data_IF_296176835719
#
_entry.id   IF_296176835719
#
_cell.length_a   1.000
_cell.length_b   1.000
_cell.length_c   1.000
_cell.angle_alpha   90.00
_cell.angle_beta   90.00
_cell.angle_gamma   90.00
#
_symmetry.space_group_name_H-M   'P 1'
#
loop_
_entity.id
_entity.type
_entity.pdbx_description
1 polymer ?
#
# COMPACT_ATOMS: atom_id res chain seq x y z
N UNK A 1 -8.32 12.76 7.64
CA UNK A 1 -8.21 11.32 7.41
C UNK A 1 -7.01 11.22 6.94
N UNK A 2 -6.39 11.96 6.12
CA UNK A 2 -5.44 11.87 5.34
C UNK A 2 -4.03 12.88 5.87
N UNK A 3 -4.25 13.18 7.20
CA UNK A 3 -2.98 13.93 7.88
C UNK A 3 -2.49 12.81 8.28
N UNK A 4 -2.84 11.60 8.84
CA UNK A 4 -1.95 10.36 9.11
C UNK A 4 -1.34 9.77 7.83
N UNK A 5 -1.53 9.86 6.68
CA UNK A 5 -1.06 9.75 5.70
C UNK A 5 0.14 10.29 5.12
N UNK A 6 0.14 11.56 5.47
CA UNK A 6 1.14 12.90 5.11
C UNK A 6 2.49 12.49 6.09
N UNK A 7 2.05 12.80 7.43
CA UNK A 7 2.91 12.12 8.49
C UNK A 7 3.03 10.76 8.58
N UNK A 8 2.91 10.09 8.15
CA UNK A 8 3.70 8.97 7.40
C UNK A 8 4.93 9.21 6.53
N UNK A 9 3.92 9.69 5.28
CA UNK A 9 5.06 10.40 4.50
C UNK A 9 6.11 11.12 4.99
N UNK A 10 6.05 11.76 5.59
CA UNK A 10 7.06 13.26 5.98
C UNK A 10 8.29 12.20 7.31
N UNK A 11 8.12 10.80 7.88
CA UNK A 11 8.44 10.22 8.32
C UNK A 11 8.84 11.12 9.65
N UNK A 12 8.31 12.03 9.60
CA UNK A 12 8.24 12.58 11.33
C UNK A 12 7.38 11.82 11.67
N UNK A 13 7.85 11.55 13.42
CA UNK A 13 7.08 10.80 14.73
C UNK A 13 5.96 11.96 14.95
N UNK A 14 4.86 11.56 15.45
CA UNK A 14 3.93 12.04 16.01
C UNK A 14 4.23 13.10 17.01
N UNK A 15 4.82 12.57 18.41
CA UNK A 15 5.75 13.84 19.05
C UNK A 15 6.41 14.95 18.48
N UNK A 16 7.07 14.75 17.56
CA UNK A 16 7.93 15.70 16.66
C UNK A 16 7.20 16.52 16.37
N UNK A 17 5.42 16.16 15.68
CA UNK A 17 4.82 17.12 15.10
C UNK A 17 3.79 17.86 16.29
N UNK A 18 3.34 17.43 17.01
CA UNK A 18 2.94 17.66 17.77
C UNK A 18 3.44 18.69 18.74
N UNK A 19 5.06 18.30 18.97
CA UNK A 19 5.63 19.78 19.68
C UNK A 19 6.14 20.88 19.12
N UNK A 20 6.30 20.55 17.39
CA UNK A 20 6.09 21.66 16.62
C UNK A 20 4.96 22.81 16.59
N UNK A 21 3.66 21.90 16.52
CA UNK A 21 2.42 22.62 16.36
C UNK A 21 2.16 23.47 17.78
N UNK A 22 2.90 22.94 19.07
CA UNK A 22 2.27 23.45 20.21
C UNK A 22 1.20 22.18 20.60
N UNK A 23 1.03 21.42 19.93
CA UNK A 23 -0.54 20.71 20.28
C UNK A 23 -0.11 19.60 21.33
N UNK A 24 -0.98 18.30 21.87
CA UNK A 24 -1.10 17.59 22.98
C UNK A 24 -0.98 16.16 21.77
N UNK A 25 -0.03 14.97 21.73
CA UNK A 25 -0.13 13.85 20.86
C UNK A 25 -1.37 13.49 20.80
N UNK A 26 -2.37 13.69 21.75
CA UNK A 26 -3.32 13.03 22.06
C UNK A 26 -4.01 13.95 21.41
N UNK A 27 -4.09 15.44 20.88
CA UNK A 27 -4.98 16.12 20.08
C UNK A 27 -4.56 16.28 18.59
N UNK A 28 -3.13 15.77 18.22
CA UNK A 28 -2.87 15.37 16.83
C UNK A 28 -3.67 14.03 16.33
N UNK A 29 -3.53 12.98 17.24
CA UNK A 29 -4.34 11.21 16.80
C UNK A 29 -5.81 12.06 16.58
N UNK A 30 -6.66 12.80 17.89
CA UNK A 30 -7.33 13.14 16.94
C UNK A 30 -7.82 14.15 16.03
N UNK A 31 -7.20 14.80 15.64
CA UNK A 31 -6.81 15.17 13.90
C UNK A 31 -6.91 14.25 13.11
N UNK A 32 -6.08 13.02 13.14
CA UNK A 32 -6.09 11.96 12.63
C UNK A 32 -7.09 11.64 12.23
N UNK A 33 -8.38 11.83 13.15
CA UNK A 33 -9.03 10.94 13.10
C UNK A 33 -10.59 11.39 12.85
N UNK A 34 -10.57 12.62 11.90
CA UNK A 34 -11.35 13.27 11.29
C UNK A 34 -11.91 14.73 12.21
N UNK A 35 -11.40 14.79 13.56
CA UNK A 35 -11.98 16.10 14.22
C UNK A 35 -11.69 17.92 13.40
N UNK A 36 -12.30 18.69 14.04
CA UNK A 36 -12.40 20.19 13.30
C UNK A 36 -10.91 20.48 13.68
N UNK A 37 -10.41 20.96 12.60
CA UNK A 37 -8.47 21.41 13.00
C UNK A 37 -8.86 22.79 12.62
N UNK A 38 -8.17 23.62 13.56
CA UNK A 38 -8.09 25.56 13.00
C UNK A 38 -7.36 25.48 11.65
N UNK A 39 -7.68 26.92 11.26
CA UNK A 39 -7.27 26.83 9.72
C UNK A 39 -6.18 27.25 9.92
N UNK A 40 -5.67 27.90 11.03
CA UNK A 40 -3.90 28.41 11.23
C UNK A 40 -3.15 26.54 11.98
N UNK A 41 -3.75 25.67 12.33
CA UNK A 41 -3.23 25.10 12.46
C UNK A 41 -3.03 23.79 11.00
N UNK A 42 -3.85 23.81 10.13
CA UNK A 42 -4.23 23.47 8.78
C UNK A 42 -2.74 23.63 8.10
N UNK A 43 -2.55 25.36 8.13
CA UNK A 43 -1.46 25.93 7.50
C UNK A 43 0.04 25.68 8.27
N UNK A 44 0.28 25.84 9.34
CA UNK A 44 1.01 25.12 9.92
C UNK A 44 1.51 23.90 9.73
N UNK A 45 0.52 22.57 9.43
CA UNK A 45 0.45 21.23 9.04
C UNK A 45 0.98 21.24 7.92
N UNK A 46 0.35 22.33 6.69
CA UNK A 46 1.04 21.70 5.55
C UNK A 46 2.23 22.56 5.30
N UNK A 47 2.60 23.38 6.08
CA UNK A 47 3.97 23.96 5.82
C UNK A 47 5.09 23.00 6.96
N UNK A 48 4.71 22.47 7.59
CA UNK A 48 5.43 21.05 8.67
C UNK A 48 5.62 19.86 7.74
N UNK A 49 4.64 19.53 7.13
CA UNK A 49 4.73 18.22 6.35
C UNK A 49 4.97 18.83 4.72
N UNK A 50 5.25 19.91 4.40
CA UNK A 50 5.75 20.28 3.34
C UNK A 50 4.30 19.63 2.34
N UNK A 51 3.36 20.09 2.16
CA UNK A 51 1.97 19.48 1.42
C UNK A 51 1.01 21.15 1.37
N UNK A 52 0.31 21.17 0.32
CA UNK A 52 -0.77 21.87 0.20
C UNK A 52 -1.62 22.24 1.58
N UNK A 53 -2.18 23.30 2.22
CA UNK A 53 -3.04 23.10 2.89
C UNK A 53 -4.68 22.35 2.00
N UNK A 54 -4.41 22.67 1.06
CA UNK A 54 -5.90 22.32 0.46
C UNK A 54 -5.57 20.33 0.09
N UNK A 55 -4.60 19.44 -0.13
CA UNK A 55 -4.26 18.45 -0.48
C UNK A 55 -4.42 18.01 1.53
N UNK A 56 -4.38 18.88 2.47
CA UNK A 56 -4.79 18.31 3.78
C UNK A 56 -6.09 18.35 4.11
N UNK A 57 -6.75 19.06 3.46
CA UNK A 57 -8.50 19.12 2.85
C UNK A 57 -9.18 18.12 2.77
N UNK A 58 -8.11 17.57 1.84
CA UNK A 58 -8.92 16.35 0.95
C UNK A 58 -9.40 17.12 -0.61
N UNK A 59 -9.20 18.47 -0.84
CA UNK A 59 -9.44 18.95 -1.91
C UNK A 59 -8.19 18.80 -3.11
N UNK A 60 -8.08 18.13 -3.99
CA UNK A 60 -6.92 18.10 -5.46
C UNK A 60 -6.36 17.23 -5.49
N UNK A 61 -5.14 17.06 -5.62
CA UNK A 61 -4.73 16.18 -6.26
C UNK A 61 -3.36 15.25 -5.08
N UNK A 62 -3.86 14.29 -4.39
CA UNK A 62 -2.90 13.70 -3.61
C UNK A 62 -1.62 13.05 -4.37
N UNK A 63 -0.53 13.38 -3.78
CA UNK A 63 0.88 13.14 -4.04
C UNK A 63 1.61 12.05 -3.26
N UNK A 64 2.49 11.47 -3.05
CA UNK A 64 2.98 10.35 -2.08
C UNK A 64 4.33 9.85 -3.12
N UNK A 65 5.39 10.54 -2.32
CA UNK A 65 6.84 9.98 -2.75
C UNK A 65 7.24 8.29 -2.48
N UNK A 66 6.88 8.24 -1.07
CA UNK A 66 7.07 7.31 0.02
C UNK A 66 6.10 5.92 -0.21
N UNK A 67 5.70 4.67 -0.04
CA UNK A 67 5.61 3.87 -0.26
C UNK A 67 4.31 3.46 1.28
N UNK A 68 5.05 4.18 2.30
CA UNK A 68 4.43 4.21 3.42
C UNK A 68 3.16 5.14 3.32
N UNK A 69 2.95 6.20 2.83
CA UNK A 69 2.03 7.29 2.88
C UNK A 69 1.10 6.97 1.65
N UNK A 70 1.41 6.14 0.98
CA UNK A 70 0.95 5.94 -0.22
C UNK A 70 -0.32 4.26 0.03
N UNK A 71 0.46 3.43 0.79
CA UNK A 71 -0.50 2.56 1.08
C UNK A 71 -1.17 2.94 2.23
N UNK A 72 -0.68 3.63 3.60
CA UNK A 72 -2.03 3.96 4.21
C UNK A 72 -2.71 5.05 3.79
N UNK A 73 -3.11 6.26 2.78
CA UNK A 73 -3.99 6.07 2.07
C UNK A 73 -4.99 5.51 1.48
N UNK A 74 -4.16 4.55 0.67
CA UNK A 74 -5.12 3.27 -0.28
C UNK A 74 -5.83 2.21 0.81
N UNK A 75 -5.09 2.40 2.21
CA UNK A 75 -6.16 1.78 3.48
C UNK A 75 -6.75 2.37 3.81
N UNK A 76 -6.38 3.84 4.20
CA UNK A 76 -8.30 4.69 4.57
C UNK A 76 -9.59 4.49 3.32
N UNK A 77 -8.91 4.50 2.75
CA UNK A 77 -10.19 4.82 1.05
C UNK A 77 -10.67 2.82 1.19
N UNK A 78 -10.10 2.54 1.28
CA UNK A 78 -10.49 0.84 1.50
C UNK A 78 -11.77 0.69 2.71
N UNK A 79 -11.20 1.45 3.55
CA UNK A 79 -12.01 1.28 5.17
C UNK A 79 -13.67 2.04 4.70
N UNK A 80 -13.54 2.51 3.90
CA UNK A 80 -15.00 3.50 3.89
C UNK A 80 -15.41 3.05 2.37
N UNK A 81 -14.89 2.40 1.60
CA UNK A 81 -15.33 1.94 0.54
C UNK A 81 -16.35 0.75 0.30
N UNK A 82 -17.40 0.37 -0.97
CA UNK A 82 -18.16 -0.47 -0.90
C UNK A 82 -18.07 -1.10 -2.14
N UNK A 83 -16.77 -0.37 -3.32
CA UNK A 83 -16.69 -1.01 -4.26
C UNK A 83 -15.29 -0.40 -4.63
N UNK A 84 -14.52 -1.59 -5.04
CA UNK A 84 -13.07 -0.74 -5.19
C UNK A 84 -12.93 -1.43 -7.04
N UNK A 85 -12.93 0.06 -7.91
CA UNK A 85 -12.42 -0.48 -9.19
C UNK A 85 -11.09 0.16 -9.60
N UNK A 86 -10.16 -1.45 -9.69
CA UNK A 86 -8.53 -0.09 -10.20
C UNK A 86 -8.18 -1.35 -11.17
N UNK A 87 -6.73 -0.48 -11.90
CA UNK A 87 -5.99 -0.75 -13.06
C UNK A 87 -5.19 -1.56 -12.11
N UNK A 88 -4.53 -3.11 -12.12
CA UNK A 88 -3.07 -3.32 -11.43
C UNK A 88 -2.44 -3.97 -13.14
N UNK A 89 -1.17 -4.08 -13.03
CA UNK A 89 -0.17 -4.47 -14.02
C UNK A 89 -0.42 -6.00 -14.05
N UNK A 90 -0.49 -6.51 -12.63
CA UNK A 90 -0.74 -7.54 -12.88
C UNK A 90 -1.77 -8.67 -11.96
N UNK A 91 -1.64 -8.16 -10.79
CA UNK A 91 -2.71 -8.72 -9.60
C UNK A 91 -3.25 -8.09 -8.71
N UNK A 92 -4.23 -8.12 -7.97
CA UNK A 92 -5.06 -7.53 -6.88
C UNK A 92 -4.30 -8.39 -5.92
N UNK A 93 -3.71 -7.23 -5.02
CA UNK A 93 -3.22 -7.49 -4.04
C UNK A 93 -4.02 -8.33 -2.37
N UNK A 94 -5.06 -7.47 -2.50
CA UNK A 94 -6.33 -8.41 -1.84
C UNK A 94 -6.93 -9.22 -1.81
N UNK A 95 -6.28 -9.81 -2.76
CA UNK A 95 -6.61 -11.22 -3.45
C UNK A 95 -6.08 -12.27 -3.06
N UNK A 96 -4.81 -12.10 -2.88
CA UNK A 96 -3.53 -13.08 -3.29
C UNK A 96 -3.66 -13.99 -1.68
N UNK A 97 -2.58 -15.23 -1.68
CA UNK A 97 -2.37 -16.41 -0.77
C UNK A 97 -1.82 -15.71 -0.08
N UNK A 98 -1.72 -16.22 1.61
CA UNK A 98 -0.39 -16.19 2.22
C UNK A 98 0.66 -16.54 1.62
N UNK A 99 1.06 -17.65 0.84
CA UNK A 99 2.25 -17.62 0.38
C UNK A 99 2.99 -16.52 -0.81
N UNK A 100 2.04 -15.51 -1.38
CA UNK A 100 2.44 -14.05 -2.02
C UNK A 100 2.94 -13.53 -0.60
N UNK A 101 2.09 -13.23 0.54
CA UNK A 101 3.02 -12.48 2.12
C UNK A 101 4.41 -13.08 2.11
N UNK A 102 4.22 -14.22 2.07
CA UNK A 102 5.28 -14.98 2.72
C UNK A 102 6.65 -14.40 1.81
N UNK A 103 6.92 -14.60 0.59
CA UNK A 103 7.70 -14.09 -0.39
C UNK A 103 7.93 -12.56 -0.55
N UNK A 104 6.81 -11.72 0.04
CA UNK A 104 7.33 -10.58 0.09
C UNK A 104 8.32 -10.22 1.40
N UNK A 105 7.62 -11.11 2.44
CA UNK A 105 8.39 -10.59 4.15
C UNK A 105 10.26 -11.24 3.65
N UNK A 106 10.15 -12.18 3.09
CA UNK A 106 11.95 -12.89 2.71
C UNK A 106 12.20 -12.10 1.97
N UNK A 107 11.53 -11.82 0.55
CA UNK A 107 12.03 -10.77 -0.63
C UNK A 107 12.40 -9.29 0.72
N UNK A 108 11.91 -8.18 0.95
CA UNK A 108 12.32 -7.73 1.88
C UNK A 108 13.40 -7.58 2.82
N UNK A 109 13.30 -9.32 3.79
CA UNK A 109 14.31 -9.20 4.42
C UNK A 109 15.52 -9.34 3.87
N UNK A 110 15.88 -9.90 2.96
CA UNK A 110 16.95 -9.85 1.96
C UNK A 110 17.82 -9.06 1.76
N UNK A 111 16.49 -8.12 1.12
CA UNK A 111 17.11 -6.63 0.31
C UNK A 111 17.44 -5.86 1.86
N UNK A 112 16.77 -5.60 2.70
CA UNK A 112 17.09 -5.12 3.82
C UNK A 112 18.63 -5.66 4.15
N UNK A 113 18.70 -6.99 4.23
CA UNK A 113 20.29 -7.51 4.73
C UNK A 113 21.36 -6.81 3.76
N UNK A 114 21.12 -6.78 2.61
CA UNK A 114 21.92 -6.25 1.25
C UNK A 114 21.96 -4.65 1.22
N UNK A 115 21.29 -3.80 2.59
CA UNK A 115 21.09 -2.65 2.03
C UNK A 115 22.76 -1.69 2.87
N UNK A 116 23.36 -2.67 3.26
CA UNK A 116 24.28 -1.94 3.98
C UNK A 116 24.46 -0.92 4.95
N UNK A 117 24.75 0.26 4.78
CA UNK A 117 24.35 1.30 6.33
C UNK A 117 22.76 1.99 6.40
N UNK A 118 22.27 1.51 5.14
CA UNK A 118 20.85 2.15 5.10
C UNK A 118 20.11 0.58 5.91
N UNK A 119 20.40 -0.16 6.42
CA UNK A 119 19.60 -1.74 6.62
C UNK A 119 18.66 -0.79 7.77
N UNK A 120 18.89 -0.28 8.64
CA UNK A 120 17.71 -0.12 9.91
C UNK A 120 16.70 0.95 9.27
N UNK A 121 17.11 1.67 8.36
CA UNK A 121 16.03 2.62 7.72
C UNK A 121 15.26 1.75 6.90
N UNK A 122 15.64 1.14 5.54
CA UNK A 122 14.90 0.29 4.84
C UNK A 122 14.06 -1.51 5.88
N UNK A 123 14.71 -1.25 6.62
CA UNK A 123 13.90 -2.33 7.40
C UNK A 123 12.64 -2.20 7.84
N UNK A 124 13.15 -0.61 8.68
CA UNK A 124 11.81 -0.08 9.21
C UNK A 124 10.59 0.51 8.30
N UNK A 125 10.96 0.73 7.15
CA UNK A 125 10.14 0.86 5.95
C UNK A 125 9.62 0.17 5.73
N UNK A 126 10.27 -1.05 5.64
CA UNK A 126 9.58 -2.60 4.78
C UNK A 126 8.77 -2.80 5.59
N UNK A 127 9.21 -3.07 6.90
CA UNK A 127 8.25 -3.52 8.41
C UNK A 127 6.80 -2.48 8.62
N UNK A 128 6.66 -1.12 8.01
CA UNK A 128 5.43 -0.46 8.35
C UNK A 128 4.77 -0.97 6.78
N UNK A 129 5.48 -0.76 5.48
CA UNK A 129 4.61 -1.36 4.22
C UNK A 129 3.80 -2.69 4.62
N UNK A 130 4.55 -3.86 5.27
CA UNK A 130 4.54 -4.99 4.92
C UNK A 130 3.16 -5.45 6.36
N UNK A 131 3.40 -4.56 7.20
CA UNK A 131 1.93 -4.18 7.96
C UNK A 131 0.64 -3.65 7.50
N UNK A 132 1.13 -2.67 6.45
CA UNK A 132 0.09 -2.29 6.10
C UNK A 132 -0.86 -2.73 4.87
N UNK A 133 0.19 -3.28 4.26
CA UNK A 133 -0.40 -4.56 3.54
C UNK A 133 -1.43 -5.65 4.03
N UNK A 134 -0.52 -6.13 5.40
CA UNK A 134 -1.22 -6.80 6.04
C UNK A 134 -2.78 -6.63 6.65
N UNK A 135 -2.38 -5.23 7.04
CA UNK A 135 -4.10 -4.64 7.10
C UNK A 135 -5.10 -4.95 6.83
N UNK A 136 -4.97 -4.20 5.21
CA UNK A 136 -5.79 -4.08 4.02
C UNK A 136 -6.38 -5.55 3.48
N UNK A 137 -5.40 -6.31 3.87
CA UNK A 137 -5.75 -8.07 3.28
C UNK A 137 -7.04 -8.26 4.48
N UNK A 138 -6.77 -7.87 5.95
CA UNK A 138 -7.41 -8.45 6.74
C UNK A 138 -9.00 -7.78 6.74
N UNK A 139 -8.65 -6.34 6.51
CA UNK A 139 -9.96 -5.36 6.54
C UNK A 139 -10.64 -5.54 4.97
N UNK A 140 -10.37 -6.35 3.87
CA UNK A 140 -10.97 -6.78 2.63
C UNK A 140 -11.81 -8.18 3.00
N UNK A 141 -11.41 -9.14 3.73
CA UNK A 141 -11.10 -10.36 4.64
C UNK A 141 -12.78 -10.27 5.15
N UNK A 142 -12.90 -9.00 6.26
CA UNK A 142 -13.31 -9.12 7.07
C UNK A 142 -14.54 -8.14 6.21
N UNK A 143 -14.79 -7.07 5.56
CA UNK A 143 -15.77 -6.75 4.83
C UNK A 143 -16.11 -6.96 3.70
N UNK A 144 -15.49 -7.55 3.38
CA UNK A 144 -15.69 -8.35 1.51
C UNK A 144 -16.18 -7.46 0.68
N UNK A 145 -16.31 -6.17 0.33
CA UNK A 145 -16.41 -4.95 -0.06
C UNK A 145 -16.01 -5.52 -2.21
N UNK A 146 -16.92 -5.24 -2.97
CA UNK A 146 -17.00 -5.40 -4.23
C UNK A 146 -15.71 -5.06 -4.90
N UNK A 147 -14.87 -5.90 -5.23
CA UNK A 147 -13.40 -5.49 -6.13
C UNK A 147 -13.84 -5.55 -7.92
N UNK A 148 -13.80 -5.13 -8.60
CA UNK A 148 -13.48 -4.65 -9.99
C UNK A 148 -12.06 -4.56 -10.38
N UNK A 149 -11.22 -5.69 -10.52
CA UNK A 149 -9.49 -5.79 -11.11
C UNK A 149 -9.54 -5.74 -12.27
N UNK A 150 -8.47 -4.94 -13.03
CA UNK A 150 -8.80 -5.41 -14.38
C UNK A 150 -7.07 -5.23 -14.58
N UNK A 151 -6.83 -6.36 -15.08
CA UNK A 151 -5.09 -6.53 -15.61
C UNK A 151 -4.65 -6.17 -16.65
N UNK A 152 -3.60 -5.76 -16.57
CA UNK A 152 -2.94 -5.49 -18.66
C UNK A 152 -2.14 -6.85 -18.35
N UNK A 153 -2.47 -7.42 -19.84
CA UNK A 153 -1.92 -8.75 -20.34
C UNK A 153 -0.53 -8.58 -20.67
N UNK A 154 0.59 -7.61 -20.25
CA UNK A 154 1.96 -7.37 -20.63
C UNK A 154 2.61 -7.80 -18.92
N UNK A 155 1.27 -6.87 -17.83
CA UNK A 155 2.42 -6.70 -16.92
C UNK A 155 1.59 -8.50 -15.99
N UNK A 156 0.70 -8.81 -16.89
CA UNK A 156 0.73 -10.39 -16.64
C UNK A 156 1.88 -11.61 -16.93
N UNK A 157 2.33 -11.37 -18.11
CA UNK A 157 3.71 -12.12 -19.01
C UNK A 157 4.70 -11.33 -18.14
N UNK A 158 4.94 -10.00 -17.91
CA UNK A 158 5.98 -10.26 -16.63
C UNK A 158 6.08 -10.19 -15.36
N UNK A 159 4.96 -10.76 -15.25
CA UNK A 159 4.67 -11.26 -13.82
C UNK A 159 5.40 -12.65 -13.76
N UNK A 160 4.39 -13.45 -14.08
CA UNK A 160 4.91 -14.63 -14.54
C UNK A 160 6.34 -15.42 -14.89
N UNK A 161 6.99 -14.34 -15.61
CA UNK A 161 8.44 -14.24 -16.42
C UNK A 161 9.35 -14.04 -15.36
N UNK A 162 8.85 -12.91 -14.23
CA UNK A 162 10.05 -12.29 -13.02
C UNK A 162 9.97 -12.58 -11.81
N UNK A 163 8.39 -13.42 -11.38
CA UNK A 163 8.32 -13.16 -10.47
C UNK A 163 7.85 -12.33 -9.57
N UNK A 164 7.09 -12.17 -8.12
CA UNK A 164 7.01 -11.22 -7.31
C UNK A 164 8.14 -10.53 -6.96
N UNK A 165 8.19 -9.18 -6.72
CA UNK A 165 8.97 -8.41 -6.26
C UNK A 165 10.26 -8.56 -7.60
N UNK A 166 10.12 -8.19 -8.85
CA UNK A 166 10.61 -7.89 -10.20
C UNK A 166 11.34 -6.89 -10.04
N UNK A 167 12.12 -7.04 -10.57
CA UNK A 167 13.60 -6.33 -10.78
C UNK A 167 14.69 -6.51 -9.65
N UNK A 168 13.88 -6.80 -8.25
CA UNK A 168 14.91 -6.87 -6.98
C UNK A 168 16.15 -7.47 -7.32
N UNK A 169 17.08 -6.98 -6.45
CA UNK A 169 18.28 -8.13 -5.86
C UNK A 169 18.45 -9.07 -5.29
N UNK A 170 17.46 -9.79 -5.41
CA UNK A 170 17.50 -11.11 -5.10
C UNK A 170 18.32 -12.41 -5.32
N UNK A 171 18.24 -13.08 -4.57
CA UNK A 171 18.78 -14.59 -4.47
C UNK A 171 18.97 -15.32 -5.44
N UNK A 172 19.07 -16.30 -6.19
CA UNK A 172 18.60 -16.99 -7.30
C UNK A 172 17.35 -18.06 -6.77
N UNK A 173 17.53 -18.19 -5.29
CA UNK A 173 16.83 -19.17 -4.72
C UNK A 173 15.62 -18.97 -4.21
N UNK A 174 15.18 -17.58 -4.13
CA UNK A 174 14.14 -16.86 -4.07
C UNK A 174 13.90 -15.79 -5.06
N UNK A 175 14.36 -15.57 -6.02
CA UNK A 175 13.72 -15.07 -7.34
C UNK A 175 13.31 -16.73 -8.24
N UNK A 176 13.54 -17.78 -7.79
CA UNK A 176 12.83 -19.33 -8.51
C UNK A 176 11.53 -19.10 -7.62
N UNK A 177 11.49 -19.07 -6.04
CA UNK A 177 10.31 -19.37 -5.71
C UNK A 177 9.58 -17.74 -6.01
N UNK A 178 9.85 -16.94 -6.04
CA UNK A 178 8.80 -15.12 -6.50
C UNK A 178 8.51 -16.14 -7.39
N UNK A 179 9.01 -16.48 -8.92
CA UNK A 179 8.12 -16.84 -10.15
C UNK A 179 6.96 -18.34 -9.77
N UNK A 180 7.83 -19.01 -8.81
CA UNK A 180 6.63 -20.35 -8.70
C UNK A 180 5.44 -19.97 -8.16
N UNK A 181 5.64 -18.99 -7.06
CA UNK A 181 4.51 -18.33 -5.99
C UNK A 181 3.64 -17.55 -7.32
N UNK A 182 4.21 -16.43 -7.98
CA UNK A 182 3.43 -16.19 -9.32
C UNK A 182 2.93 -16.94 -10.18
N UNK A 183 3.21 -17.62 -10.26
CA UNK A 183 2.66 -19.05 -11.40
C UNK A 183 1.12 -19.64 -10.62
N UNK A 184 1.56 -20.03 -9.21
CA UNK A 184 0.31 -20.31 -8.52
C UNK A 184 -0.69 -19.54 -8.23
N UNK A 185 -0.30 -17.66 -8.06
CA UNK A 185 -1.41 -16.96 -8.08
C UNK A 185 -2.02 -16.40 -8.94
N UNK A 186 -1.48 -16.62 -10.27
CA UNK A 186 -2.06 -16.74 -11.97
C UNK A 186 -2.92 -17.88 -11.93
N UNK A 187 -2.73 -18.84 -11.70
CA UNK A 187 -3.33 -19.83 -11.93
C UNK A 187 -4.76 -19.67 -10.72
N UNK A 188 -4.52 -19.34 -9.70
CA UNK A 188 -5.78 -18.86 -8.92
C UNK A 188 -6.46 -17.85 -9.43
N UNK A 189 -6.46 -16.55 -10.01
CA UNK A 189 -6.69 -15.40 -10.39
C UNK A 189 -8.10 -16.12 -11.46
N UNK A 190 -6.84 -16.91 -12.55
CA UNK A 190 -8.08 -17.66 -13.77
C UNK A 190 -9.33 -18.63 -13.07
N UNK A 191 -8.70 -19.26 -11.89
CA UNK A 191 -10.62 -20.01 -11.16
C UNK A 191 -11.13 -18.96 -10.83
N UNK A 192 -10.75 -17.66 -10.31
CA UNK A 192 -11.52 -17.32 -9.58
C UNK A 192 -12.44 -15.99 -11.01
N UNK A 193 -11.87 -16.64 -12.18
CA UNK A 193 -12.68 -15.30 -13.15
C UNK A 193 -13.09 -16.88 -14.11
N UNK A 194 -13.05 -18.07 -14.08
CA UNK A 194 -14.17 -19.51 -14.42
C UNK A 194 -15.27 -18.72 -13.27
N UNK A 195 -15.00 -18.84 -12.21
CA UNK A 195 -16.04 -18.99 -11.15
C UNK A 195 -16.89 -17.68 -11.09
N UNK A 196 -16.71 -17.13 -11.63
CA UNK A 196 -17.19 -15.98 -11.19
C UNK A 196 -17.61 -15.63 -9.85
N UNK A 197 -17.23 -15.06 -9.06
CA UNK A 197 -17.87 -15.27 -7.45
C UNK A 197 -18.13 -14.04 -7.58
N UNK A 198 -19.80 -13.74 -6.49
CA UNK A 198 -20.54 -12.37 -6.14
C UNK A 198 -19.16 -11.56 -5.59
N UNK A 199 -19.31 -10.71 -6.02
CA UNK A 199 -18.71 -9.54 -5.67
C UNK A 199 -17.05 -9.23 -6.09
N UNK A 200 -16.92 -10.33 -7.27
CA UNK A 200 -15.11 -10.02 -7.15
C UNK A 200 -14.79 -10.73 -8.88
N UNK A 201 -15.07 -9.25 -9.42
CA UNK A 201 -14.76 -9.61 -11.04
C UNK A 201 -13.44 -9.45 -11.34
N UNK A 202 -13.07 -9.53 -12.22
CA UNK A 202 -11.33 -9.54 -13.16
C UNK A 202 -11.37 -9.50 -14.62
N UNK A 203 -11.19 -8.25 -14.85
CA UNK A 203 -10.71 -7.78 -16.81
C UNK A 203 -9.09 -8.27 -17.03
N UNK A 204 -9.31 -8.83 -18.40
CA UNK A 204 -8.05 -8.76 -18.82
C UNK A 204 -7.62 -7.62 -20.00
N UNK A 205 -7.00 -6.38 -20.01
CA UNK A 205 -6.95 -5.72 -21.03
C UNK A 205 -5.70 -6.66 -22.30
N UNK A 206 -6.32 -7.09 -23.54
CA UNK A 206 -5.44 -7.34 -24.32
C UNK A 206 -4.32 -6.47 -24.98
N UNK A 207 -3.16 -7.06 -24.88
CA UNK A 207 -1.77 -6.13 -25.49
C UNK A 207 -2.69 -5.47 -26.64
N UNK A 208 -2.32 -3.64 -26.81
CA UNK A 208 -2.51 -2.90 -27.87
C UNK A 208 -1.17 -2.87 -28.61
#
# INVERSE_FOLDING_TARGET
QQLRAYRLESGLRAEEIAARLGVSRAALYRYEKGEVIKLDTVKRLGELLKVSPLSLLGIGVEYYSRSVGFFERVRQIEETTDQLLQACPAICYLTTTDQFDSVLIDGFTELAENAGADRANFKTSADQVLGLLAARKRSYQQRRFNIISILSGNGVRAFLAQGVLAGAPLSDTLRARCRKVAAAEMAMVADLMDREPMGLQFGLLPNA
#
